data_IF_347609232817
#
_entry.id   IF_347609232817
#
_cell.length_a   1.000
_cell.length_b   1.000
_cell.length_c   1.000
_cell.angle_alpha   90.00
_cell.angle_beta   90.00
_cell.angle_gamma   90.00
#
_symmetry.space_group_name_H-M   'P 1'
#
loop_
_entity.id
_entity.type
_entity.pdbx_description
1 polymer ?
#
# COMPACT_ATOMS: atom_id res chain seq x y z
N UNK A 1 -0.06 -14.62 -17.10
CA UNK A 1 -0.67 -15.94 -16.94
C UNK A 1 -2.22 -15.51 -17.06
N UNK A 2 -3.20 -16.64 -17.92
CA UNK A 2 -4.50 -15.54 -18.16
C UNK A 2 -5.17 -15.23 -16.88
N UNK A 3 -6.00 -14.78 -16.48
CA UNK A 3 -6.56 -14.18 -15.22
C UNK A 3 -6.20 -13.41 -14.01
N UNK A 4 -4.77 -13.22 -14.12
CA UNK A 4 -4.00 -12.93 -13.37
C UNK A 4 -3.88 -11.54 -13.46
N UNK A 5 -3.88 -10.34 -12.12
CA UNK A 5 -4.37 -9.21 -12.83
C UNK A 5 -3.28 -8.31 -11.47
N UNK A 6 -2.36 -7.49 -12.42
CA UNK A 6 -2.00 -6.45 -11.16
C UNK A 6 -2.98 -5.68 -10.38
N UNK A 7 -2.61 -5.25 -9.66
CA UNK A 7 -3.08 -4.59 -8.48
C UNK A 7 -2.27 -3.43 -7.68
N UNK A 8 -2.86 -2.30 -7.20
CA UNK A 8 -2.02 -1.43 -6.34
C UNK A 8 -1.19 -0.37 -7.26
N UNK A 9 -1.80 0.94 -6.70
CA UNK A 9 -1.27 2.22 -7.64
C UNK A 9 -1.31 2.69 -6.60
N UNK A 10 -0.24 4.44 -7.04
CA UNK A 10 -0.05 5.20 -5.95
C UNK A 10 -1.42 5.95 -5.99
N UNK A 11 -1.55 6.95 -4.69
CA UNK A 11 -2.88 7.47 -4.65
C UNK A 11 -3.91 6.78 -3.85
N UNK A 12 -3.60 5.47 -3.97
CA UNK A 12 -4.85 4.42 -3.44
C UNK A 12 -4.81 4.60 -1.89
N UNK A 13 -6.07 4.09 -1.08
CA UNK A 13 -6.02 4.38 0.39
C UNK A 13 -4.65 2.86 0.76
N UNK A 14 -4.14 2.43 1.53
CA UNK A 14 -3.80 1.31 1.97
C UNK A 14 -4.59 0.33 2.48
N UNK A 15 -5.02 -0.83 2.20
CA UNK A 15 -5.42 -1.86 2.97
C UNK A 15 -4.53 -3.07 3.30
N UNK A 16 -4.75 -3.32 4.43
CA UNK A 16 -3.73 -4.56 4.92
C UNK A 16 -4.16 -6.02 4.14
N UNK A 17 -5.52 -5.95 3.69
CA UNK A 17 -5.73 -7.07 2.97
C UNK A 17 -4.93 -7.36 1.31
N UNK A 18 -4.78 -5.94 1.36
CA UNK A 18 -4.22 -6.33 -0.30
C UNK A 18 -2.97 -5.82 -0.36
N UNK A 19 -2.48 -4.95 1.06
CA UNK A 19 -0.96 -4.28 0.69
C UNK A 19 -0.64 -5.06 1.54
N UNK A 20 0.91 -4.81 1.59
CA UNK A 20 1.85 -4.77 3.01
C UNK A 20 2.98 -3.63 2.80
N UNK A 21 3.15 -2.97 4.11
CA UNK A 21 3.38 -1.52 4.27
C UNK A 21 4.87 -1.68 4.54
N UNK A 22 5.81 -1.74 3.60
CA UNK A 22 7.36 -2.04 3.99
C UNK A 22 7.92 -0.92 4.54
N UNK A 23 7.56 0.17 4.60
CA UNK A 23 7.91 1.50 5.72
C UNK A 23 6.44 2.91 5.16
N UNK A 24 7.16 3.75 6.31
CA UNK A 24 6.26 4.59 6.06
C UNK A 24 6.78 6.06 6.12
N UNK A 25 6.04 7.34 5.67
CA UNK A 25 6.30 8.22 5.32
C UNK A 25 5.59 9.20 5.93
N UNK A 26 6.38 10.58 6.50
CA UNK A 26 5.06 11.20 7.61
C UNK A 26 5.56 12.92 6.40
N UNK A 27 4.89 12.56 5.29
CA UNK A 27 4.43 13.92 4.42
C UNK A 27 3.36 14.43 4.73
N UNK A 28 3.52 15.68 5.76
CA UNK A 28 2.11 16.67 6.32
C UNK A 28 1.15 17.22 4.92
N UNK A 29 1.52 17.28 3.88
CA UNK A 29 0.86 17.72 2.55
C UNK A 29 0.23 16.57 2.09
N UNK A 30 0.41 15.45 2.60
CA UNK A 30 -0.17 14.00 1.73
C UNK A 30 -0.90 13.64 3.00
N UNK A 31 -2.29 13.01 2.43
CA UNK A 31 -3.33 12.66 3.22
C UNK A 31 -2.82 11.19 3.97
N UNK A 32 -3.41 11.14 5.14
CA UNK A 32 -3.00 10.11 5.91
C UNK A 32 -3.41 8.55 5.11
N UNK A 33 -2.97 7.76 5.73
CA UNK A 33 -2.96 6.42 4.89
C UNK A 33 -2.82 6.02 3.22
N UNK A 34 -2.52 7.06 2.81
CA UNK A 34 -2.03 7.06 1.47
C UNK A 34 -1.13 6.61 0.89
N UNK A 35 -0.99 5.58 0.02
CA UNK A 35 -0.14 4.92 -0.71
C UNK A 35 0.85 5.66 -1.58
N UNK A 36 2.50 6.39 -1.08
CA UNK A 36 2.94 7.25 -1.88
C UNK A 36 3.75 6.60 -2.73
N UNK A 37 4.38 5.06 -2.63
CA UNK A 37 5.16 4.68 -3.41
C UNK A 37 5.20 2.84 -3.67
N UNK A 38 4.87 2.45 -4.84
CA UNK A 38 5.11 0.83 -4.82
C UNK A 38 6.00 0.27 -5.10
N UNK A 39 6.74 -0.66 -4.25
CA UNK A 39 7.95 -1.35 -4.49
C UNK A 39 7.80 -2.15 -5.34
N UNK A 40 6.88 -2.94 -4.99
CA UNK A 40 5.98 -4.45 -5.73
C UNK A 40 4.61 -4.45 -6.53
N UNK A 41 4.29 -4.56 -7.66
CA UNK A 41 2.71 -4.59 -7.57
C UNK A 41 2.05 -6.00 -7.10
N UNK A 42 1.13 -5.98 -6.29
CA UNK A 42 0.21 -6.81 -5.91
C UNK A 42 -0.13 -7.43 -7.07
N UNK A 43 -0.64 -9.10 -6.80
CA UNK A 43 -1.34 -9.53 -8.00
C UNK A 43 -2.47 -10.48 -7.51
N UNK A 44 -3.52 -10.95 -8.18
CA UNK A 44 -4.71 -11.42 -8.05
C UNK A 44 -5.21 -11.93 -9.17
N UNK A 45 -6.35 -13.26 -8.78
CA UNK A 45 -6.88 -14.00 -9.77
C UNK A 45 -8.03 -14.14 -9.10
N UNK A 46 -9.18 -13.40 -9.83
CA UNK A 46 -10.42 -13.25 -9.09
C UNK A 46 -10.39 -12.30 -8.33
N UNK A 47 -10.52 -13.37 -7.05
CA UNK A 47 -10.88 -13.02 -5.41
C UNK A 47 -9.72 -13.34 -4.93
N UNK A 48 -8.59 -14.03 -5.41
CA UNK A 48 -7.64 -14.59 -4.36
C UNK A 48 -6.60 -13.84 -4.61
N UNK A 49 -5.82 -13.11 -3.61
CA UNK A 49 -4.77 -12.55 -3.61
C UNK A 49 -3.63 -13.30 -3.46
N UNK A 50 -2.62 -13.90 -4.99
CA UNK A 50 -1.33 -14.34 -4.94
C UNK A 50 -0.72 -13.94 -3.99
N UNK A 51 -0.27 -12.71 -4.32
CA UNK A 51 1.01 -11.72 -3.33
C UNK A 51 0.15 -10.53 -3.49
N UNK A 52 0.38 -9.47 -2.38
CA UNK A 52 0.32 -8.46 -1.74
C UNK A 52 1.20 -7.43 -2.52
N UNK A 53 0.59 -6.23 -2.89
CA UNK A 53 1.46 -4.83 -3.28
C UNK A 53 2.25 -4.72 -2.55
N UNK A 54 3.53 -4.38 -2.68
CA UNK A 54 4.66 -3.78 -1.46
C UNK A 54 4.24 -2.37 -1.72
N UNK A 55 4.42 -1.20 -0.69
CA UNK A 55 4.36 0.10 -0.87
C UNK A 55 4.62 0.38 0.21
N UNK A 56 4.91 1.71 -0.02
CA UNK A 56 5.24 2.62 1.07
C UNK A 56 4.05 3.82 1.16
N UNK A 57 3.45 4.04 2.96
CA UNK A 57 1.90 4.55 3.25
C UNK A 57 2.93 5.72 3.95
N UNK A 58 2.22 6.90 3.74
CA UNK A 58 1.95 8.18 4.19
C UNK A 58 1.26 7.80 5.43
N UNK A 59 1.96 8.32 6.47
CA UNK A 59 1.03 8.50 7.77
C UNK A 59 1.22 9.48 8.90
N UNK A 60 0.44 10.13 8.85
CA UNK A 60 0.78 11.41 9.28
C UNK A 60 0.77 11.65 10.84
N UNK A 61 0.26 10.40 11.61
CA UNK A 61 0.74 10.27 13.10
C UNK A 61 1.66 8.95 13.64
N UNK A 62 2.51 8.71 12.21
CA UNK A 62 3.69 8.17 12.73
C UNK A 62 4.58 8.29 13.83
N UNK A 63 4.74 9.36 13.94
CA UNK A 63 5.76 10.44 14.93
C UNK A 63 5.10 10.04 15.99
N UNK A 64 3.77 10.10 16.73
CA UNK A 64 3.40 10.18 17.74
C UNK A 64 3.04 8.74 18.09
N UNK A 65 3.05 7.59 17.49
CA UNK A 65 3.15 6.50 17.76
C UNK A 65 4.79 5.66 18.38
N UNK A 66 5.53 6.59 18.40
CA UNK A 66 7.03 6.35 18.74
C UNK A 66 6.37 5.97 20.10
N UNK A 67 5.88 7.24 20.96
CA UNK A 67 5.64 7.20 22.34
C UNK A 67 4.73 6.58 22.99
#
# INVERSE_FOLDING_TARGET
MKGVKPFGEVGDNFDPELHEALTTTNDPKTDDNLIVEIYESGYKYKDLIIRHAKVVVNKKWAIFMIF
#
